data_IF_837937557282
#
_entry.id   IF_837937557282
#
_cell.length_a   1.000
_cell.length_b   1.000
_cell.length_c   1.000
_cell.angle_alpha   90.00
_cell.angle_beta   90.00
_cell.angle_gamma   90.00
#
_symmetry.space_group_name_H-M   'P 1'
#
loop_
_entity.id
_entity.type
_entity.pdbx_description
1 polymer ?
#
# COMPACT_ATOMS: atom_id res chain seq x y z
N UNK A 1 63.02 39.51 56.40
CA UNK A 1 63.15 39.71 55.14
C UNK A 1 62.31 38.64 54.39
N UNK A 2 61.23 38.80 53.86
CA UNK A 2 60.40 37.84 53.85
C UNK A 2 59.16 38.32 52.39
N UNK A 3 59.61 38.34 51.51
CA UNK A 3 58.65 38.94 50.22
C UNK A 3 57.33 37.88 50.10
N UNK A 4 56.18 38.73 50.33
CA UNK A 4 55.15 37.55 50.07
C UNK A 4 54.53 37.64 48.10
N UNK A 5 53.97 36.43 47.36
CA UNK A 5 53.44 36.60 46.18
C UNK A 5 51.95 36.61 46.15
N UNK A 6 52.45 37.16 44.93
CA UNK A 6 50.62 37.35 44.68
C UNK A 6 50.03 36.04 44.10
N UNK A 7 49.13 35.66 44.36
CA UNK A 7 48.76 34.54 44.20
C UNK A 7 47.77 34.66 42.53
N UNK A 8 47.72 34.24 41.36
CA UNK A 8 46.96 34.70 40.55
C UNK A 8 45.62 33.45 40.58
N UNK A 9 44.39 34.31 40.65
CA UNK A 9 43.17 33.69 40.46
C UNK A 9 42.72 33.06 39.23
N UNK A 10 42.82 31.84 39.05
CA UNK A 10 42.23 31.20 38.02
C UNK A 10 40.72 30.82 37.59
N UNK A 11 40.27 32.25 36.66
CA UNK A 11 38.70 32.57 36.19
C UNK A 11 38.53 31.65 35.44
N UNK A 12 37.75 30.31 35.43
CA UNK A 12 37.16 29.11 34.99
C UNK A 12 36.06 29.91 34.11
N UNK A 13 36.25 30.53 33.11
CA UNK A 13 34.25 30.83 32.29
C UNK A 13 33.83 29.43 32.20
N UNK A 14 32.89 28.93 32.33
CA UNK A 14 32.17 27.70 31.82
C UNK A 14 31.16 28.24 30.62
N UNK A 15 31.33 28.40 29.53
CA UNK A 15 30.56 28.74 28.42
C UNK A 15 29.96 27.66 28.43
N UNK A 16 28.50 27.84 29.01
CA UNK A 16 27.21 27.37 28.63
C UNK A 16 26.64 27.09 27.56
N UNK A 17 27.35 26.12 26.48
CA UNK A 17 27.04 25.90 25.37
C UNK A 17 25.17 25.48 25.07
N UNK A 18 24.83 26.66 25.10
CA UNK A 18 23.22 26.33 25.04
C UNK A 18 22.86 26.05 23.46
N UNK A 19 22.59 24.38 23.34
CA UNK A 19 22.35 23.88 22.48
C UNK A 19 21.00 23.78 21.74
N UNK A 20 20.57 25.17 21.53
CA UNK A 20 19.10 25.44 20.80
C UNK A 20 18.50 24.10 20.29
N UNK A 21 17.25 22.62 20.88
CA UNK A 21 16.86 21.87 20.06
C UNK A 21 16.54 22.66 18.86
N UNK A 22 17.05 22.38 17.64
CA UNK A 22 17.00 22.89 16.22
C UNK A 22 15.58 21.77 16.34
N UNK A 23 14.64 22.81 16.36
CA UNK A 23 12.86 22.53 15.74
C UNK A 23 13.35 22.54 14.00
N UNK A 24 13.93 21.24 14.26
CA UNK A 24 13.56 20.86 12.62
C UNK A 24 12.02 20.99 12.02
N UNK A 25 11.34 22.13 11.80
CA UNK A 25 10.26 22.36 11.27
C UNK A 25 10.30 20.70 10.25
N UNK A 26 9.06 20.14 9.93
CA UNK A 26 9.01 18.38 9.71
C UNK A 26 8.49 19.69 8.67
N UNK A 27 9.22 19.64 7.33
CA UNK A 27 8.92 20.14 6.34
C UNK A 27 7.96 19.04 6.26
N UNK A 28 6.42 19.10 5.59
CA UNK A 28 5.75 18.24 4.79
C UNK A 28 6.15 18.05 3.58
N UNK A 29 7.32 17.22 3.30
CA UNK A 29 7.49 16.96 1.76
C UNK A 29 6.66 16.02 1.57
N UNK A 30 5.92 16.63 0.47
CA UNK A 30 4.43 15.78 0.02
C UNK A 30 4.69 14.27 -0.21
N UNK A 31 6.28 13.85 -0.78
CA UNK A 31 6.68 12.67 -1.60
C UNK A 31 7.28 11.92 -0.08
N UNK A 32 6.11 11.08 -0.09
CA UNK A 32 7.05 9.57 1.11
C UNK A 32 7.57 9.16 0.51
N UNK A 33 8.90 8.82 1.60
CA UNK A 33 10.05 7.91 1.55
C UNK A 33 9.87 6.93 0.25
N UNK A 34 10.91 6.62 -0.41
CA UNK A 34 10.91 5.41 -1.46
C UNK A 34 10.39 3.81 -0.92
N UNK A 35 11.36 3.93 0.50
CA UNK A 35 11.29 2.21 1.18
C UNK A 35 9.84 2.31 1.83
N UNK A 36 9.08 3.38 2.03
CA UNK A 36 7.68 3.17 2.94
C UNK A 36 6.57 3.14 1.61
N UNK A 37 7.03 3.76 0.23
CA UNK A 37 6.39 3.67 -0.73
C UNK A 37 6.22 2.22 -1.56
N UNK A 38 7.36 1.69 -1.07
CA UNK A 38 7.38 0.18 -1.80
C UNK A 38 7.21 -0.80 -1.18
N UNK A 39 6.44 -0.81 0.09
CA UNK A 39 6.12 -1.28 1.43
C UNK A 39 4.62 -0.63 1.04
N UNK A 40 3.92 0.26 0.88
CA UNK A 40 2.83 0.36 0.35
C UNK A 40 2.30 -0.29 -0.78
N UNK A 41 3.11 -0.48 -1.93
CA UNK A 41 3.07 -1.15 -3.06
C UNK A 41 2.82 -2.49 -3.32
N UNK A 42 3.83 -3.05 -2.27
CA UNK A 42 4.03 -4.36 -2.09
C UNK A 42 2.32 -4.87 -1.24
N UNK A 43 1.77 -4.03 -0.34
CA UNK A 43 0.67 -4.69 0.70
C UNK A 43 -0.42 -4.72 -0.37
N UNK A 44 -0.48 -3.47 -0.73
CA UNK A 44 -1.53 -3.30 -2.07
C UNK A 44 -1.59 -4.15 -3.31
N UNK A 45 -0.45 -4.66 -4.03
CA UNK A 45 -0.04 -5.76 -4.57
C UNK A 45 -0.91 -7.12 -4.01
N UNK A 46 -0.41 -7.63 -3.43
CA UNK A 46 -0.54 -8.42 -2.49
C UNK A 46 -2.27 -8.54 -2.14
N UNK A 47 -2.84 -7.76 -2.08
CA UNK A 47 -4.21 -7.34 -2.11
C UNK A 47 -4.97 -8.41 -3.11
N UNK A 48 -4.70 -7.20 -4.36
CA UNK A 48 -4.97 -7.66 -5.84
C UNK A 48 -4.67 -8.92 -6.62
N UNK A 49 -3.70 -9.49 -6.32
CA UNK A 49 -2.73 -10.74 -6.81
C UNK A 49 -3.64 -11.46 -5.81
N UNK A 50 -4.16 -11.73 -4.80
CA UNK A 50 -4.91 -12.72 -4.36
C UNK A 50 -6.65 -12.65 -4.69
N UNK A 51 -6.92 -11.42 -5.26
CA UNK A 51 -7.81 -11.31 -6.54
C UNK A 51 -7.73 -12.22 -7.44
N UNK A 52 -6.77 -12.08 -8.29
CA UNK A 52 -6.60 -12.64 -9.50
C UNK A 52 -6.21 -14.23 -9.66
N UNK A 53 -5.71 -14.72 -7.99
CA UNK A 53 -5.44 -16.15 -7.60
C UNK A 53 -7.25 -16.26 -7.79
N UNK A 54 -7.72 -16.01 -7.32
CA UNK A 54 -9.32 -15.85 -6.82
C UNK A 54 -9.89 -16.49 -8.61
N UNK A 55 -9.69 -16.22 -9.74
CA UNK A 55 -9.91 -16.00 -11.34
C UNK A 55 -10.16 -17.82 -11.18
N UNK A 56 -8.88 -18.18 -10.97
CA UNK A 56 -8.34 -19.43 -11.44
C UNK A 56 -8.70 -20.45 -10.09
N UNK A 57 -8.78 -20.67 -9.00
CA UNK A 57 -8.90 -21.24 -8.13
C UNK A 57 -10.79 -21.80 -7.94
N UNK A 58 -10.52 -23.45 -8.33
CA UNK A 58 -12.11 -23.59 -8.01
C UNK A 58 -11.86 -23.22 -6.16
N UNK A 59 -13.01 -22.76 -5.48
CA UNK A 59 -13.53 -22.93 -4.20
C UNK A 59 -12.52 -23.96 -3.44
N UNK A 60 -11.70 -23.31 -2.82
CA UNK A 60 -10.78 -23.99 -1.83
C UNK A 60 -11.50 -23.79 -0.67
N UNK A 61 -11.77 -25.16 0.20
CA UNK A 61 -12.56 -25.07 1.05
C UNK A 61 -12.38 -24.28 2.65
N UNK A 62 -10.44 -24.35 2.56
CA UNK A 62 -9.93 -23.84 3.77
C UNK A 62 -9.16 -22.52 3.24
N UNK A 63 -10.19 -21.87 3.04
CA UNK A 63 -9.72 -19.85 3.15
C UNK A 63 -9.46 -19.37 3.79
N UNK A 64 -7.98 -19.07 4.31
CA UNK A 64 -7.89 -17.88 5.36
C UNK A 64 -8.33 -16.39 5.00
N UNK A 65 -9.13 -16.28 6.01
CA UNK A 65 -9.48 -14.92 6.28
C UNK A 65 -8.80 -14.24 5.26
N UNK A 66 -9.06 -12.38 4.69
CA UNK A 66 -8.87 -11.63 4.46
C UNK A 66 -7.38 -11.13 5.46
N UNK A 67 -6.32 -10.78 5.30
CA UNK A 67 -5.33 -10.90 6.34
C UNK A 67 -5.63 -9.48 6.60
N UNK A 68 -5.25 -9.27 8.24
CA UNK A 68 -5.66 -8.22 8.70
C UNK A 68 -4.55 -7.34 8.82
N UNK A 69 -3.24 -7.76 8.05
CA UNK A 69 -2.21 -6.82 8.10
C UNK A 69 -1.07 -7.48 6.89
N UNK A 70 -0.41 -6.82 5.67
CA UNK A 70 0.17 -6.95 5.12
C UNK A 70 1.98 -6.10 5.28
N UNK A 71 2.47 -6.92 5.22
CA UNK A 71 3.98 -6.20 5.24
C UNK A 71 4.00 -5.04 6.13
N UNK A 72 3.79 -4.90 7.37
CA UNK A 72 3.50 -4.12 8.65
C UNK A 72 2.05 -2.99 7.94
N UNK A 73 1.58 -3.05 7.19
CA UNK A 73 0.57 -2.17 7.04
C UNK A 73 -1.14 -2.81 6.72
N UNK A 74 -1.58 -2.33 8.06
CA UNK A 74 -3.05 -2.72 8.41
C UNK A 74 -4.04 -2.42 7.09
N UNK A 75 -5.01 -3.53 7.53
CA UNK A 75 -6.07 -3.45 6.43
C UNK A 75 -7.33 -3.57 7.11
N UNK A 76 -7.81 -1.96 7.33
CA UNK A 76 -8.99 -1.79 7.74
C UNK A 76 -10.20 -3.21 7.65
N UNK A 77 -11.07 -2.90 8.58
CA UNK A 77 -12.00 -4.23 8.40
C UNK A 77 -13.11 -3.56 7.37
N UNK A 78 -13.01 -2.34 6.79
CA UNK A 78 -13.86 -2.51 5.50
C UNK A 78 -13.47 -2.57 4.52
N UNK A 79 -11.99 -2.34 4.06
CA UNK A 79 -11.16 -3.14 3.27
C UNK A 79 -10.82 -4.25 2.65
N UNK A 80 -10.89 -5.30 4.42
CA UNK A 80 -11.13 -6.55 4.34
C UNK A 80 -12.24 -7.28 4.03
N UNK A 81 -13.53 -6.66 4.05
CA UNK A 81 -14.77 -7.54 3.82
C UNK A 81 -14.71 -6.91 2.26
N UNK A 82 -14.43 -5.91 1.88
CA UNK A 82 -14.71 -5.64 0.24
C UNK A 82 -13.95 -6.79 0.32
N UNK A 83 -12.79 -6.94 0.20
CA UNK A 83 -11.55 -8.26 -0.33
C UNK A 83 -11.68 -9.54 -0.15
N UNK A 84 -12.82 -10.11 0.95
CA UNK A 84 -13.66 -11.25 1.14
C UNK A 84 -14.55 -11.57 0.26
N UNK A 85 -15.22 -10.21 -0.28
CA UNK A 85 -16.48 -10.37 -1.08
C UNK A 85 -16.06 -10.26 -2.12
N UNK A 86 -15.14 -9.58 -2.98
CA UNK A 86 -14.67 -10.00 -4.29
C UNK A 86 -14.06 -10.99 -4.56
N UNK A 87 -13.28 -11.52 -4.11
CA UNK A 87 -12.34 -13.26 -3.75
C UNK A 87 -13.56 -14.10 -3.81
N UNK A 88 -14.84 -14.13 -3.53
CA UNK A 88 -16.12 -15.02 -3.66
C UNK A 88 -16.37 -14.70 -4.71
N UNK A 89 -16.58 -13.52 -4.81
CA UNK A 89 -17.14 -13.27 -6.59
C UNK A 89 -16.46 -13.94 -7.62
N UNK A 90 -15.32 -13.85 -7.26
CA UNK A 90 -14.18 -14.05 -8.73
C UNK A 90 -14.27 -15.63 -8.53
N UNK A 91 -14.26 -16.24 -7.18
CA UNK A 91 -14.12 -18.34 -7.26
C UNK A 91 -15.28 -18.61 -8.33
N UNK A 92 -16.51 -17.87 -8.11
CA UNK A 92 -17.58 -18.08 -8.59
C UNK A 92 -17.55 -17.64 -10.15
N UNK A 93 -16.92 -17.30 -10.43
CA UNK A 93 -16.76 -16.33 -12.29
C UNK A 93 -15.66 -17.23 -12.86
N UNK A 94 -14.84 -17.86 -12.31
CA UNK A 94 -13.56 -18.67 -13.03
C UNK A 94 -14.01 -19.23 -14.05
N UNK A 95 -14.08 -17.89 -15.44
CA UNK A 95 -14.45 -17.87 -16.70
C UNK A 95 -14.17 -16.73 -17.14
N UNK A 96 -13.53 -16.76 -18.61
CA UNK A 96 -13.49 -15.75 -19.37
C UNK A 96 -14.50 -14.53 -19.48
N UNK A 97 -14.73 -13.22 -19.14
CA UNK A 97 -15.61 -12.15 -19.64
C UNK A 97 -17.19 -12.33 -20.09
N UNK A 98 -16.69 -13.44 -21.09
CA UNK A 98 -17.62 -13.81 -22.10
C UNK A 98 -18.82 -15.06 -21.20
N UNK A 99 -19.95 -14.99 -21.22
CA UNK A 99 -20.51 -15.83 -20.79
C UNK A 99 -20.12 -17.19 -22.00
N UNK A 100 -20.36 -18.64 -21.04
CA UNK A 100 -19.86 -19.89 -22.04
C UNK A 100 -18.37 -19.84 -22.44
N UNK A 101 -17.73 -18.44 -22.04
CA UNK A 101 -15.84 -19.09 -22.45
C UNK A 101 -15.24 -19.65 -21.75
N UNK A 102 -14.00 -20.09 -22.63
CA UNK A 102 -13.18 -20.98 -21.50
C UNK A 102 -13.08 -20.59 -20.23
N UNK A 103 -12.90 -21.84 -19.21
CA UNK A 103 -11.69 -21.22 -17.64
C UNK A 103 -10.62 -20.90 -17.79
N UNK A 104 -10.31 -19.57 -16.51
CA UNK A 104 -9.22 -19.22 -16.53
C UNK A 104 -7.96 -20.22 -16.04
N UNK A 105 -6.92 -20.40 -16.78
CA UNK A 105 -5.62 -21.64 -16.30
C UNK A 105 -4.45 -20.72 -15.45
N UNK A 106 -4.48 -19.61 -15.50
CA UNK A 106 -3.74 -18.62 -14.64
C UNK A 106 -4.15 -17.05 -14.48
N UNK A 107 -3.59 -16.46 -13.69
CA UNK A 107 -4.08 -15.24 -13.18
C UNK A 107 -3.14 -14.62 -12.67
N UNK A 108 -2.34 -13.52 -13.23
CA UNK A 108 -1.18 -12.88 -12.48
C UNK A 108 -1.60 -11.05 -12.56
N UNK A 109 -1.34 -10.23 -11.25
CA UNK A 109 -1.28 -8.35 -10.88
C UNK A 109 -0.05 -8.66 -10.44
N UNK A 110 0.19 -7.51 -10.93
CA UNK A 110 1.35 -6.68 -10.31
C UNK A 110 1.20 -5.31 -10.19
N UNK A 111 1.52 -4.43 -9.64
CA UNK A 111 1.91 -2.95 -9.62
C UNK A 111 2.93 -2.17 -10.01
N UNK A 112 2.65 -1.05 -11.23
CA UNK A 112 3.97 -0.68 -11.35
C UNK A 112 3.97 0.96 -11.05
N UNK A 113 4.92 1.35 -11.30
CA UNK A 113 5.25 3.26 -11.42
C UNK A 113 4.58 3.33 -9.69
N UNK A 114 4.47 3.10 -8.82
CA UNK A 114 3.81 3.41 -7.87
C UNK A 114 4.71 5.04 -7.26
N UNK A 115 3.88 5.98 -6.89
CA UNK A 115 3.74 7.31 -6.62
C UNK A 115 3.11 7.24 -5.17
N UNK A 116 3.93 7.76 -4.32
CA UNK A 116 2.84 8.11 -3.14
C UNK A 116 3.25 9.34 -2.64
N UNK A 117 1.96 10.17 -2.02
CA UNK A 117 1.70 11.61 -2.12
C UNK A 117 1.31 11.09 -0.50
N UNK A 118 1.83 12.41 0.54
CA UNK A 118 1.52 12.45 1.94
C UNK A 118 1.06 13.93 2.48
N UNK A 119 -0.51 13.45 2.89
CA UNK A 119 -1.09 14.89 3.38
C UNK A 119 -1.73 15.30 4.27
N UNK A 120 -1.12 15.56 5.49
CA UNK A 120 -1.23 14.81 6.81
C UNK A 120 -1.05 13.67 7.32
N UNK A 121 -2.07 12.83 7.93
CA UNK A 121 -2.72 11.65 8.07
C UNK A 121 -2.63 10.69 6.81
N UNK A 122 -2.79 11.31 5.84
CA UNK A 122 -3.18 10.53 4.85
C UNK A 122 -2.03 10.08 3.84
N UNK A 123 -1.59 8.95 3.57
CA UNK A 123 -1.04 8.65 2.22
C UNK A 123 -2.13 8.34 0.95
N UNK A 124 -1.98 8.48 0.16
CA UNK A 124 -2.22 8.16 -1.36
C UNK A 124 -1.29 7.94 -2.60
N UNK A 125 -1.54 6.07 -2.30
CA UNK A 125 -0.86 5.77 -3.77
C UNK A 125 -1.63 5.44 -4.66
N UNK A 126 -0.68 6.25 -6.00
CA UNK A 126 -1.65 5.93 -7.49
C UNK A 126 0.13 5.07 -8.19
N UNK A 127 -0.55 3.92 -8.81
CA UNK A 127 -0.26 2.85 -9.41
C UNK A 127 -0.95 2.23 -11.11
N UNK A 128 -0.30 1.85 -11.48
CA UNK A 128 -0.38 1.11 -12.85
C UNK A 128 -1.07 -0.45 -12.76
N UNK A 129 -2.21 -0.61 -12.07
CA UNK A 129 -2.08 -2.33 -11.92
C UNK A 129 -2.59 -3.11 -13.70
N UNK A 130 -1.61 -3.95 -13.38
CA UNK A 130 -1.14 -4.89 -14.91
C UNK A 130 -1.07 -6.16 -14.63
N UNK A 131 -2.79 -6.54 -15.13
CA UNK A 131 -2.89 -8.29 -14.67
C UNK A 131 -3.22 -8.71 -16.08
N UNK A 132 -2.35 -10.13 -15.77
CA UNK A 132 -2.63 -10.98 -17.08
C UNK A 132 -3.46 -12.18 -16.73
N UNK A 133 -4.37 -12.87 -17.64
CA UNK A 133 -4.77 -14.42 -17.17
C UNK A 133 -4.72 -14.84 -18.57
N UNK A 134 -4.64 -16.11 -18.15
CA UNK A 134 -4.38 -17.15 -18.89
C UNK A 134 -5.77 -17.93 -19.22
N UNK A 135 -5.63 -18.65 -20.85
CA UNK A 135 -6.61 -19.35 -20.93
C UNK A 135 -6.21 -20.41 -21.92
N UNK A 136 -6.92 -21.70 -22.18
CA UNK A 136 -6.37 -22.62 -22.97
C UNK A 136 -5.57 -22.56 -24.29
N UNK A 137 -5.77 -21.31 -24.89
CA UNK A 137 -5.38 -20.93 -25.96
C UNK A 137 -4.77 -19.58 -26.42
N UNK A 138 -4.56 -18.92 -24.97
CA UNK A 138 -4.35 -17.60 -25.35
C UNK A 138 -4.09 -16.96 -23.89
N UNK A 139 -3.80 -15.74 -23.80
CA UNK A 139 -3.67 -14.69 -22.56
C UNK A 139 -4.63 -13.03 -23.32
N UNK A 140 -5.02 -12.89 -21.93
CA UNK A 140 -5.64 -11.38 -21.99
C UNK A 140 -4.46 -10.40 -20.91
N UNK A 141 -4.08 -9.26 -21.46
CA UNK A 141 -3.23 -7.98 -20.41
C UNK A 141 -4.03 -6.97 -20.21
N UNK A 142 -4.56 -6.36 -19.23
CA UNK A 142 -5.21 -5.26 -18.56
C UNK A 142 -4.36 -4.56 -18.03
N UNK A 143 -4.08 -3.23 -18.29
CA UNK A 143 -3.91 -2.13 -17.79
C UNK A 143 -4.54 -1.15 -16.99
N UNK A 144 -5.07 -1.16 -15.56
CA UNK A 144 -5.82 -0.01 -15.32
C UNK A 144 -4.81 0.58 -14.03
N UNK A 145 -5.38 2.08 -14.13
CA UNK A 145 -5.06 2.84 -13.30
C UNK A 145 -5.75 2.99 -11.74
N UNK A 146 -5.08 2.76 -10.61
CA UNK A 146 -5.87 2.67 -9.01
C UNK A 146 -4.97 3.55 -8.22
N UNK A 147 -5.92 3.76 -7.43
CA UNK A 147 -4.99 4.43 -6.19
C UNK A 147 -5.89 3.96 -4.89
N UNK A 148 -4.69 4.02 -4.16
CA UNK A 148 -5.02 3.44 -2.80
C UNK A 148 -4.46 4.74 -1.80
N UNK A 149 -5.75 4.40 -0.45
CA UNK A 149 -5.71 5.48 0.49
C UNK A 149 -5.42 5.04 1.58
N UNK A 150 -4.66 5.26 2.41
CA UNK A 150 -3.72 4.76 3.79
C UNK A 150 -4.10 5.83 4.80
N UNK A 151 -4.20 5.59 6.05
CA UNK A 151 -3.94 6.02 7.20
C UNK A 151 -2.89 6.51 7.95
N UNK A 152 -2.11 6.98 8.71
CA UNK A 152 -1.56 6.96 9.64
C UNK A 152 -1.74 7.50 10.76
N UNK A 153 -1.12 6.77 11.92
CA UNK A 153 -1.16 6.99 13.28
C UNK A 153 -0.43 6.63 14.14
N UNK A 154 0.71 7.90 14.50
CA UNK A 154 2.44 7.61 15.27
C UNK A 154 2.65 6.66 13.89
N UNK A 155 3.69 5.94 14.12
CA UNK A 155 3.89 5.05 13.28
C UNK A 155 3.04 3.50 12.42
N UNK A 156 1.76 3.61 12.79
CA UNK A 156 1.02 2.62 12.14
C UNK A 156 0.44 3.21 10.82
N UNK A 157 0.38 2.60 9.31
CA UNK A 157 0.19 2.46 8.30
C UNK A 157 -1.44 1.88 8.29
N UNK A 158 -2.45 1.85 8.00
CA UNK A 158 -3.70 1.36 7.41
C UNK A 158 -4.12 1.68 5.59
N UNK A 159 -4.25 0.89 5.27
CA UNK A 159 -5.19 0.82 4.16
C UNK A 159 -6.65 0.84 4.56
N UNK A 160 -7.28 1.80 3.69
CA UNK A 160 -8.70 2.51 4.68
C UNK A 160 -9.86 2.44 3.26
N UNK A 161 -8.81 2.34 1.47
CA UNK A 161 -9.42 2.32 0.61
C UNK A 161 -9.02 2.16 -0.45
N UNK A 162 -9.80 1.72 -1.49
CA UNK A 162 -9.23 1.63 -2.84
C UNK A 162 -9.96 2.28 -3.48
N UNK A 163 -9.47 2.58 -5.16
CA UNK A 163 -10.48 2.48 -6.52
C UNK A 163 -9.85 3.11 -7.57
N UNK A 164 -10.84 2.59 -8.50
CA UNK A 164 -10.04 2.17 -10.20
C UNK A 164 -10.27 3.81 -10.41
N UNK A 165 -9.19 4.25 -11.30
CA UNK A 165 -9.08 5.62 -11.78
C UNK A 165 -9.78 5.96 -13.27
N UNK A 166 -9.74 5.10 -13.82
CA UNK A 166 -10.18 4.88 -15.49
C UNK A 166 -11.49 4.78 -15.10
N UNK A 167 -12.40 5.45 -15.47
CA UNK A 167 -13.81 5.48 -14.92
C UNK A 167 -14.28 4.04 -15.84
N UNK A 168 -14.43 4.18 -17.11
CA UNK A 168 -14.54 2.80 -17.94
C UNK A 168 -14.20 1.75 -17.89
N UNK A 169 -12.96 1.76 -17.13
CA UNK A 169 -12.24 0.22 -16.89
C UNK A 169 -13.00 -0.39 -16.31
N UNK A 170 -13.11 -2.12 -16.65
CA UNK A 170 -13.42 -3.34 -15.70
C UNK A 170 -12.40 -3.87 -15.63
N UNK A 171 -11.57 -3.79 -14.38
CA UNK A 171 -10.38 -4.61 -14.09
C UNK A 171 -11.27 -6.27 -13.95
N UNK A 172 -10.31 -7.00 -14.31
CA UNK A 172 -10.60 -8.20 -14.58
C UNK A 172 -10.84 -9.36 -13.33
N UNK A 173 -10.29 -8.67 -12.28
CA UNK A 173 -9.79 -8.77 -10.62
C UNK A 173 -10.87 -8.27 -10.16
N UNK A 174 -11.94 -7.17 -10.85
CA UNK A 174 -12.71 -6.95 -9.36
C UNK A 174 -13.99 -7.36 -9.67
N UNK A 175 -14.88 -7.77 -9.15
CA UNK A 175 -16.49 -8.42 -8.92
C UNK A 175 -16.94 -7.02 -9.92
N UNK A 176 -18.10 -7.41 -11.19
CA UNK A 176 -18.65 -7.07 -11.41
C UNK A 176 -19.59 -6.50 -10.75
N UNK A 177 -19.94 -5.41 -10.00
CA UNK A 177 -20.85 -4.61 -9.24
C UNK A 177 -21.89 -4.61 -9.63
N UNK A 178 -23.42 -5.24 -9.20
CA UNK A 178 -24.14 -4.33 -9.66
C UNK A 178 -24.11 -2.93 -8.58
N UNK A 179 -24.28 -1.73 -9.50
CA UNK A 179 -24.11 -0.23 -9.14
C UNK A 179 -23.26 0.59 -8.84
N UNK A 180 -22.44 0.90 -9.59
CA UNK A 180 -21.84 2.14 -9.35
C UNK A 180 -22.93 3.53 -9.87
#
# INVERSE_FOLDING_TARGET
>A
MVRPWPGAGLAVVLAACLVAPSSAALRDDPDVDPDVTRQLTIAANTLLQRRSEALVQRHQRDRTSAPSEVYGVRISPRVARSQERAVRELENRNRAPVEGGPAFTGARTRLDGGHAVREGDRITLEAVENTVVRYGSGEVTQSVRRRFVFRTRGQQITLVGERVLDPDARPLNDPVGPDR
#
